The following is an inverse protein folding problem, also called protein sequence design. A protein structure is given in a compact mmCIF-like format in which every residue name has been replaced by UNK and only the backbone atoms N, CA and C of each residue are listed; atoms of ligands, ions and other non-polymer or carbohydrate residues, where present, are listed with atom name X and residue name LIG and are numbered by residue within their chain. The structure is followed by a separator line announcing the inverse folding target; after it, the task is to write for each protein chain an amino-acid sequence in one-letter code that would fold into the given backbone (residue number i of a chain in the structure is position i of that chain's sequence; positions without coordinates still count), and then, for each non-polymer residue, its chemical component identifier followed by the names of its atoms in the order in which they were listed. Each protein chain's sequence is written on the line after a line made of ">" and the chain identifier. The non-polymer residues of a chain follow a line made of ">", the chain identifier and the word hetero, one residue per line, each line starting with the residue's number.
data_IF_528810701923
#
_entry.id   IF_528810701923
#
_cell.length_a   1.000
_cell.length_b   1.000
_cell.length_c   1.000
_cell.angle_alpha   90.00
_cell.angle_beta   90.00
_cell.angle_gamma   90.00
#
_symmetry.space_group_name_H-M   'P 1'
#
loop_
_entity.id
_entity.type
_entity.pdbx_description
1 polymer ?
#
# COMPACT_ATOMS: atom_id res chain seq x y z
N UNK A 1 -32.14 -11.87 3.88
CA UNK A 1 -31.08 -12.72 4.39
C UNK A 1 -30.32 -11.84 5.26
N UNK A 2 -30.27 -11.56 5.92
CA UNK A 2 -29.21 -11.15 7.03
C UNK A 2 -27.70 -10.95 6.48
N UNK A 3 -27.15 -10.41 5.96
CA UNK A 3 -25.88 -10.49 6.01
C UNK A 3 -25.24 -10.46 6.71
N UNK A 4 -24.42 -11.53 7.43
CA UNK A 4 -23.79 -11.39 8.37
C UNK A 4 -22.48 -10.61 7.99
N UNK A 5 -22.27 -9.33 8.52
CA UNK A 5 -21.15 -8.65 8.75
C UNK A 5 -19.72 -9.16 8.99
N UNK A 6 -18.50 -9.69 8.24
CA UNK A 6 -17.53 -9.99 8.30
C UNK A 6 -16.56 -8.91 8.56
N UNK A 7 -15.33 -9.29 9.46
CA UNK A 7 -14.39 -8.24 9.52
C UNK A 7 -13.27 -9.02 9.48
N UNK A 8 -12.36 -8.65 8.61
CA UNK A 8 -11.34 -9.40 8.36
C UNK A 8 -10.68 -8.58 6.87
N UNK A 9 -9.77 -9.26 6.03
CA UNK A 9 -8.87 -9.12 5.03
C UNK A 9 -8.00 -9.96 4.32
N UNK A 10 -9.08 -10.20 3.16
CA UNK A 10 -8.48 -10.96 1.85
C UNK A 10 -6.61 -10.18 0.86
N UNK A 11 -6.53 -10.98 0.71
CA UNK A 11 -5.11 -10.40 -0.03
C UNK A 11 -5.13 -11.03 -1.76
N UNK A 12 -5.86 -10.34 -2.37
CA UNK A 12 -6.72 -10.21 -3.77
C UNK A 12 -4.89 -10.04 -4.51
N UNK A 13 -5.20 -10.54 -5.33
CA UNK A 13 -4.74 -10.67 -6.43
C UNK A 13 -5.19 -9.70 -7.69
N UNK A 14 -4.80 -8.30 -7.88
CA UNK A 14 -5.24 -7.80 -9.26
C UNK A 14 -4.20 -7.71 -10.49
N UNK A 15 -5.51 -8.45 -11.62
CA UNK A 15 -4.87 -8.78 -12.67
C UNK A 15 -4.58 -7.60 -13.15
N UNK A 16 -3.68 -7.34 -14.17
CA UNK A 16 -3.51 -5.75 -15.12
C UNK A 16 -4.66 -5.40 -15.82
N UNK A 17 -5.11 -4.17 -16.15
CA UNK A 17 -6.20 -3.91 -16.65
C UNK A 17 -7.35 -3.19 -15.85
N UNK A 18 -7.73 -3.68 -14.52
CA UNK A 18 -8.51 -3.32 -13.79
C UNK A 18 -7.90 -2.15 -12.61
N UNK A 19 -8.79 -1.50 -12.53
CA UNK A 19 -8.57 -0.65 -11.47
C UNK A 19 -8.50 -1.57 -10.21
N UNK A 20 -8.30 -0.72 -9.09
CA UNK A 20 -8.46 -1.00 -7.60
C UNK A 20 -9.34 -0.80 -7.01
N UNK A 21 -10.35 0.19 -7.14
CA UNK A 21 -11.60 0.09 -7.08
C UNK A 21 -12.91 -0.74 -7.99
N UNK A 22 -12.21 -1.89 -8.80
CA UNK A 22 -12.68 -2.55 -9.43
C UNK A 22 -12.97 -3.81 -9.17
N UNK A 23 -11.64 -4.06 -8.13
CA UNK A 23 -11.50 -5.33 -7.52
C UNK A 23 -12.36 -4.85 -6.33
N UNK A 24 -12.25 -3.38 -5.71
CA UNK A 24 -13.38 -3.57 -4.42
C UNK A 24 -14.44 -3.74 -4.55
N UNK A 25 -15.44 -3.38 -5.93
CA UNK A 25 -16.16 -3.44 -6.75
C UNK A 25 -16.62 -5.29 -6.54
N UNK A 26 -15.89 -5.97 -7.14
CA UNK A 26 -16.16 -7.32 -7.60
C UNK A 26 -16.27 -7.86 -5.40
N UNK A 27 -15.04 -7.90 -4.97
CA UNK A 27 -15.15 -8.16 -3.89
C UNK A 27 -16.07 -8.00 -3.04
N UNK A 28 -16.70 -6.41 -3.18
CA UNK A 28 -18.28 -6.40 -2.53
C UNK A 28 -19.60 -7.34 -2.92
N UNK A 29 -19.52 -7.63 -4.70
CA UNK A 29 -20.52 -8.03 -5.07
C UNK A 29 -20.55 -9.90 -4.78
N UNK A 30 -19.13 -10.33 -5.04
CA UNK A 30 -18.78 -11.73 -4.58
C UNK A 30 -19.39 -12.10 -2.94
N UNK A 31 -18.78 -11.02 -2.34
CA UNK A 31 -18.72 -11.34 -0.45
C UNK A 31 -20.00 -11.08 0.03
N UNK A 32 -21.13 -10.06 -0.91
CA UNK A 32 -21.81 -9.58 -0.26
C UNK A 32 -21.89 -8.87 0.70
N UNK A 33 -21.06 -8.11 0.99
CA UNK A 33 -20.53 -7.32 1.86
C UNK A 33 -20.64 -6.01 1.57
N UNK A 34 -21.18 -5.03 2.25
CA UNK A 34 -21.17 -3.77 2.30
C UNK A 34 -20.25 -2.61 2.62
N UNK A 35 -19.76 -3.21 3.48
CA UNK A 35 -18.31 -2.03 3.67
C UNK A 35 -17.30 -3.12 3.36
N UNK A 36 -16.57 -2.46 2.06
CA UNK A 36 -15.48 -2.95 1.81
C UNK A 36 -14.64 -1.74 1.19
N UNK A 37 -13.06 -1.70 1.89
CA UNK A 37 -12.29 -0.82 1.05
C UNK A 37 -10.67 -1.44 0.56
N UNK A 38 -9.65 -0.87 0.01
CA UNK A 38 -8.36 -1.47 0.05
C UNK A 38 -7.39 -0.74 0.49
N UNK A 39 -6.46 -1.15 1.04
CA UNK A 39 -4.89 -0.61 1.38
C UNK A 39 -3.95 -0.07 0.63
N UNK A 40 -4.04 0.64 -0.29
CA UNK A 40 -3.38 1.04 -1.07
C UNK A 40 -3.63 0.89 -2.99
N UNK A 41 -4.01 1.96 -3.53
CA UNK A 41 -4.08 1.90 -4.88
C UNK A 41 -2.92 1.56 -5.48
N UNK A 42 -3.37 1.02 -6.64
CA UNK A 42 -2.32 0.02 -7.33
C UNK A 42 -2.93 0.51 -9.12
N UNK A 43 -1.82 1.09 -9.74
CA UNK A 43 -2.33 1.52 -11.36
C UNK A 43 -2.75 0.20 -12.27
N UNK A 44 -4.01 0.85 -12.81
CA UNK A 44 -4.75 -0.11 -13.73
C UNK A 44 -3.82 -0.94 -14.98
N UNK A 45 -2.91 -0.67 -15.30
CA UNK A 45 -1.60 -1.58 -15.72
C UNK A 45 -1.27 -2.59 -15.34
N UNK A 46 -0.57 -2.01 -13.79
CA UNK A 46 0.14 -2.66 -12.71
C UNK A 46 -0.93 -3.74 -12.58
N UNK A 47 -0.05 -5.22 -11.92
CA UNK A 47 -1.00 -6.10 -11.33
C UNK A 47 -0.07 -6.60 -9.84
N UNK A 48 -0.72 -7.31 -9.00
CA UNK A 48 -0.26 -7.94 -7.97
C UNK A 48 -1.26 -7.73 -6.42
N UNK A 49 -0.35 -7.86 -5.81
CA UNK A 49 -1.17 -7.89 -3.99
C UNK A 49 -2.09 -6.51 -3.91
N UNK A 50 -3.12 -6.48 -3.79
CA UNK A 50 -4.31 -5.46 -3.29
C UNK A 50 -4.62 -6.26 -1.88
N UNK A 51 -4.54 -5.41 -0.21
CA UNK A 51 -4.71 -5.84 0.81
C UNK A 51 -6.52 -5.40 0.30
N UNK A 52 -7.64 -6.12 0.88
CA UNK A 52 -9.01 -5.89 0.73
C UNK A 52 -9.55 -6.00 2.16
N UNK A 53 -9.97 -4.88 2.94
CA UNK A 53 -10.34 -4.86 4.02
C UNK A 53 -12.15 -5.17 4.04
N UNK A 54 -12.25 -5.91 4.82
CA UNK A 54 -14.14 -6.09 4.90
C UNK A 54 -14.72 -5.23 6.09
N UNK A 55 -15.82 -4.91 6.51
CA UNK A 55 -16.35 -4.58 7.32
C UNK A 55 -15.53 -3.69 8.73
N UNK A 56 -15.30 -4.23 9.85
CA UNK A 56 -14.77 -2.81 10.82
C UNK A 56 -12.80 -2.90 10.32
N UNK A 57 -12.50 -3.94 9.37
CA UNK A 57 -11.09 -3.71 9.09
C UNK A 57 -11.11 -3.19 8.36
N UNK A 58 -11.54 -2.19 7.64
CA UNK A 58 -11.22 -0.74 6.63
C UNK A 58 -10.78 -0.23 7.84
N UNK A 59 -11.12 -0.45 8.83
CA UNK A 59 -9.97 0.76 10.08
C UNK A 59 -8.51 0.87 9.92
N UNK A 60 -8.22 -0.43 9.41
CA UNK A 60 -6.90 -0.70 9.58
C UNK A 60 -6.26 -0.09 8.16
N UNK A 61 -6.81 0.64 7.43
CA UNK A 61 -6.08 1.05 5.93
C UNK A 61 -4.92 1.91 6.03
N UNK A 62 -4.76 2.86 7.01
CA UNK A 62 -4.04 3.56 7.22
C UNK A 62 -2.54 3.03 7.72
N UNK A 63 -2.91 2.00 8.61
CA UNK A 63 -1.71 1.31 9.31
C UNK A 63 -1.14 0.36 8.24
N UNK A 64 -1.80 -0.09 7.25
CA UNK A 64 -1.54 -1.05 6.16
C UNK A 64 -0.99 -0.29 4.99
N UNK A 65 -1.45 1.08 4.99
CA UNK A 65 -0.75 2.16 4.10
C UNK A 65 1.00 2.67 4.68
N UNK A 66 1.00 2.34 5.96
CA UNK A 66 2.43 2.83 6.28
C UNK A 66 3.65 1.19 6.50
N UNK A 67 3.00 0.49 5.90
CA UNK A 67 4.19 -1.00 6.03
C UNK A 67 4.60 -1.03 4.57
N UNK A 68 5.89 -1.51 4.31
CA UNK A 68 6.63 -1.00 2.82
C UNK A 68 6.24 -1.79 1.71
N UNK A 69 6.04 -1.24 1.13
CA UNK A 69 5.76 -2.47 -0.53
C UNK A 69 7.20 -2.56 -1.03
N UNK A 70 6.55 -4.10 -1.97
CA UNK A 70 7.97 -4.42 -2.50
C UNK A 70 6.93 -4.44 -4.16
N UNK A 71 8.35 -4.19 -5.36
CA UNK A 71 7.80 -4.37 -6.64
C UNK A 71 8.88 -4.67 -7.46
N UNK A 72 8.27 -5.70 -7.99
CA UNK A 72 9.03 -6.19 -9.63
C UNK A 72 8.44 -4.83 -11.41
N UNK A 73 9.81 -4.57 -11.53
CA UNK A 73 9.15 -3.43 -12.39
C UNK A 73 10.12 -3.61 -13.19
N UNK A 74 9.76 -3.94 -14.51
CA UNK A 74 10.33 -3.56 -16.08
C UNK A 74 10.74 -1.89 -16.15
N UNK A 75 11.71 -1.18 -16.36
CA UNK A 75 12.03 0.71 -17.11
C UNK A 75 11.77 -0.08 -18.56
N UNK A 76 11.46 0.85 -19.55
CA UNK A 76 12.11 0.82 -20.83
C UNK A 76 12.74 2.24 -20.98
N UNK A 77 14.12 1.99 -21.11
CA UNK A 77 14.58 3.23 -21.56
C UNK A 77 14.15 3.63 -22.95
N UNK A 78 14.73 4.94 -23.66
CA UNK A 78 14.43 5.73 -24.98
C UNK A 78 13.22 6.18 -25.06
N UNK A 79 11.86 5.37 -24.51
CA UNK A 79 10.66 5.83 -24.64
C UNK A 79 9.76 6.53 -22.97
N UNK A 80 9.93 8.21 -23.14
CA UNK A 80 8.86 8.94 -22.58
C UNK A 80 7.41 9.08 -22.33
N UNK A 81 6.40 8.78 -21.66
CA UNK A 81 5.24 9.12 -21.66
C UNK A 81 4.35 10.02 -21.09
N UNK A 82 3.08 10.65 -20.97
CA UNK A 82 2.74 11.44 -20.25
C UNK A 82 2.13 11.04 -18.83
N UNK A 83 2.17 9.91 -18.84
CA UNK A 83 1.60 8.80 -17.46
C UNK A 83 3.33 8.15 -17.11
N UNK A 84 4.15 8.72 -17.91
CA UNK A 84 5.94 7.87 -16.94
C UNK A 84 5.08 6.07 -17.06
N UNK A 85 4.08 5.70 -17.92
CA UNK A 85 4.26 3.70 -17.63
C UNK A 85 3.62 4.16 -19.32
N UNK A 86 4.12 2.35 -19.17
CA UNK A 86 3.51 2.15 -20.72
C UNK A 86 1.54 2.16 -21.38
N UNK A 87 0.79 3.07 -20.59
CA UNK A 87 -0.22 3.12 -21.30
C UNK A 87 -0.76 4.65 -21.63
N UNK A 88 0.33 5.59 -21.59
CA UNK A 88 0.49 7.04 -21.76
C UNK A 88 0.29 7.21 -23.19
N UNK A 89 0.45 8.16 -23.65
CA UNK A 89 0.71 8.82 -25.07
C UNK A 89 2.57 8.82 -25.14
N UNK A 90 2.72 8.30 -26.30
CA UNK A 90 4.34 8.55 -26.20
C UNK A 90 4.31 10.48 -26.04
N UNK A 91 5.46 10.87 -25.90
CA UNK A 91 5.93 12.05 -25.94
C UNK A 91 7.29 12.55 -26.82
N UNK A 92 8.39 11.17 -26.09
CA UNK A 92 9.36 11.06 -26.95
C UNK A 92 9.86 10.04 -27.40
N UNK A 93 10.74 9.57 -28.55
CA UNK A 93 11.68 8.29 -28.30
C UNK A 93 13.10 8.30 -28.82
N UNK A 94 13.46 7.96 -28.05
CA UNK A 94 15.09 8.56 -28.42
C UNK A 94 15.85 6.67 -29.06
N UNK A 95 16.62 7.11 -29.47
CA UNK A 95 17.48 5.60 -30.14
C UNK A 95 18.37 5.37 -29.49
N UNK A 96 18.32 4.30 -28.56
CA UNK A 96 19.52 3.84 -27.54
C UNK A 96 20.81 3.16 -28.35
N UNK A 97 21.88 4.35 -28.57
CA UNK A 97 23.32 4.12 -29.06
C UNK A 97 23.65 2.94 -27.94
N UNK A 98 24.93 2.39 -28.47
CA UNK A 98 25.18 1.40 -27.23
C UNK A 98 25.78 2.25 -26.36
N UNK A 99 25.76 3.43 -25.92
CA UNK A 99 26.46 3.76 -25.11
C UNK A 99 25.42 3.97 -23.18
N UNK A 100 24.43 3.72 -23.32
CA UNK A 100 23.92 2.76 -22.15
C UNK A 100 24.78 2.15 -21.73
N UNK A 101 25.57 1.74 -20.52
CA UNK A 101 26.05 1.09 -19.68
C UNK A 101 25.48 0.44 -18.61
N UNK A 102 25.20 -0.74 -18.02
CA UNK A 102 25.01 -1.04 -16.81
C UNK A 102 25.89 -0.08 -15.91
N UNK A 103 26.99 -0.21 -15.79
CA UNK A 103 28.08 0.71 -14.76
C UNK A 103 27.31 1.73 -14.42
N UNK A 104 26.84 2.41 -15.24
CA UNK A 104 25.97 4.37 -15.56
C UNK A 104 24.90 4.24 -14.29
N UNK A 105 24.01 3.07 -15.18
CA UNK A 105 22.65 2.18 -14.64
C UNK A 105 22.94 2.33 -13.25
N UNK A 106 23.77 1.82 -12.57
CA UNK A 106 24.07 1.34 -11.37
C UNK A 106 24.51 2.27 -10.75
N UNK A 107 25.55 3.01 -11.09
CA UNK A 107 25.55 4.57 -10.05
C UNK A 107 24.56 5.18 -9.99
N UNK A 108 23.63 5.52 -10.85
CA UNK A 108 22.77 6.42 -10.76
C UNK A 108 21.35 5.90 -9.88
N UNK A 109 21.20 4.18 -9.77
CA UNK A 109 20.20 3.72 -8.86
C UNK A 109 20.75 4.13 -7.61
N UNK A 110 21.80 4.20 -7.59
CA UNK A 110 22.22 4.15 -5.43
C UNK A 110 21.67 5.66 -5.24
N UNK A 111 21.63 6.65 -6.35
CA UNK A 111 21.00 8.17 -6.01
C UNK A 111 19.29 7.89 -5.17
N UNK A 112 18.61 7.15 -5.57
CA UNK A 112 17.27 6.58 -5.77
C UNK A 112 17.52 6.26 -3.91
N UNK A 113 18.26 5.24 -3.08
CA UNK A 113 18.11 4.41 -1.99
C UNK A 113 18.41 6.01 -0.82
N UNK A 114 17.10 5.13 0.24
CA UNK A 114 17.33 5.81 1.22
C UNK A 114 16.37 6.96 1.51
N UNK A 115 15.93 8.23 1.87
CA UNK A 115 15.53 9.39 2.11
C UNK A 115 15.16 10.08 0.70
N UNK A 116 14.89 10.24 -0.41
CA UNK A 116 14.55 11.12 -1.31
C UNK A 116 13.60 11.74 -1.66
N UNK A 117 13.59 13.38 -1.88
CA UNK A 117 12.86 14.06 -2.98
C UNK A 117 12.26 13.35 -3.75
N UNK A 118 11.15 13.51 -3.66
CA UNK A 118 10.36 12.72 -5.83
C UNK A 118 9.20 13.44 -6.27
N UNK A 119 8.76 14.02 -7.07
CA UNK A 119 7.94 14.84 -7.60
C UNK A 119 7.19 13.49 -8.06
N UNK A 120 5.32 13.78 -7.48
CA UNK A 120 4.41 12.86 -7.91
C UNK A 120 4.55 12.81 -9.53
N UNK A 121 4.25 11.56 -10.08
CA UNK A 121 3.53 12.35 -11.67
C UNK A 121 2.16 12.58 -11.33
N UNK A 122 1.76 13.39 -12.51
CA UNK A 122 0.50 14.10 -12.90
C UNK A 122 -0.66 13.23 -12.78
N UNK A 123 -0.45 11.71 -13.37
CA UNK A 123 -1.61 10.69 -13.40
C UNK A 123 -1.83 10.37 -11.76
N UNK A 124 -1.88 11.04 -10.87
CA UNK A 124 -2.11 10.58 -9.28
C UNK A 124 -3.03 10.89 -8.45
N UNK A 125 -3.77 10.25 -7.46
CA UNK A 125 -4.98 10.75 -6.40
C UNK A 125 -4.50 11.45 -5.68
N UNK A 126 -3.17 12.24 -5.69
CA UNK A 126 -2.88 13.85 -4.79
C UNK A 126 -3.59 14.55 -5.66
N UNK A 127 -3.94 15.34 -4.31
CA UNK A 127 -5.06 16.21 -4.51
C UNK A 127 -4.02 18.32 -4.94
N UNK A 128 -4.37 18.44 -5.68
CA UNK A 128 -4.38 20.33 -5.78
C UNK A 128 -5.27 20.97 -6.08
N UNK A 129 -5.67 21.86 -4.91
CA UNK A 129 -6.63 23.05 -5.28
C UNK A 129 -8.05 21.87 -4.71
N UNK A 130 -7.74 21.00 -3.90
CA UNK A 130 -9.26 20.30 -3.92
C UNK A 130 -9.68 19.20 -5.25
N UNK A 131 -9.00 19.35 -6.31
CA UNK A 131 -9.00 18.06 -7.10
C UNK A 131 -7.87 17.53 -7.47
N UNK A 132 -8.35 16.25 -7.42
CA UNK A 132 -7.34 15.47 -8.03
C UNK A 132 -6.32 15.76 -9.50
N UNK A 133 -5.04 15.31 -9.42
CA UNK A 133 -4.13 15.33 -10.06
C UNK A 133 -4.39 14.82 -11.36
N UNK A 134 -4.97 13.94 -11.27
CA UNK A 134 -5.34 12.87 -12.82
C UNK A 134 -6.45 13.36 -13.35
N UNK A 135 -7.54 14.29 -12.51
CA UNK A 135 -8.66 14.71 -12.89
C UNK A 135 -8.07 16.26 -14.08
N UNK A 136 -7.12 16.50 -13.34
CA UNK A 136 -6.78 17.95 -13.88
C UNK A 136 -5.57 17.56 -15.12
N UNK A 137 -5.10 16.17 -15.18
CA UNK A 137 -4.31 15.81 -16.38
C UNK A 137 -5.33 15.33 -17.52
N UNK A 138 -6.00 14.93 -17.38
CA UNK A 138 -7.20 14.38 -18.22
C UNK A 138 -8.38 15.18 -18.91
N UNK A 139 -8.34 16.42 -17.89
CA UNK A 139 -8.54 17.44 -18.49
C UNK A 139 -7.91 18.55 -19.25
N UNK A 140 -6.25 17.95 -19.33
CA UNK A 140 -4.91 18.67 -20.60
C UNK A 140 -4.70 19.71 -19.74
N UNK A 141 -5.01 20.02 -18.37
CA UNK A 141 -4.33 21.40 -17.34
C UNK A 141 -2.75 20.26 -16.65
N UNK A 142 -1.76 20.71 -16.65
CA UNK A 142 -0.53 20.59 -15.89
C UNK A 142 -0.74 21.49 -14.76
N UNK A 143 0.07 21.02 -14.13
CA UNK A 143 0.47 21.94 -12.90
C UNK A 143 1.34 21.55 -12.07
N UNK A 144 2.44 22.67 -11.57
CA UNK A 144 3.41 22.27 -10.66
C UNK A 144 3.51 21.81 -9.04
N UNK A 145 4.41 20.38 -9.53
CA UNK A 145 4.04 19.62 -8.38
C UNK A 145 5.46 19.92 -7.92
N UNK A 146 5.03 20.05 -6.03
CA UNK A 146 6.48 19.76 -5.59
C UNK A 146 7.23 18.85 -4.95
N UNK A 147 8.17 18.54 -5.37
CA UNK A 147 8.50 17.16 -4.63
C UNK A 147 8.44 16.98 -3.15
N UNK A 148 8.52 15.56 -2.62
CA UNK A 148 7.78 15.02 -1.19
C UNK A 148 8.60 14.15 -0.74
N UNK A 149 9.24 13.85 0.56
CA UNK A 149 10.02 13.23 0.98
C UNK A 149 8.84 11.89 0.96
N UNK A 150 9.96 10.83 0.30
CA UNK A 150 9.30 9.24 0.86
C UNK A 150 10.98 8.53 0.87
N UNK A 151 10.65 7.25 1.08
CA UNK A 151 11.75 6.03 1.44
C UNK A 151 11.90 5.12 0.59
N UNK A 152 13.46 4.83 0.35
CA UNK A 152 13.55 3.65 -0.46
C UNK A 152 13.91 2.58 0.11
N UNK A 153 13.82 1.30 0.25
CA UNK A 153 14.29 0.95 1.22
C UNK A 153 15.51 -0.10 0.28
N UNK A 154 15.38 -0.47 -0.15
CA UNK A 154 16.56 -0.90 -1.40
C UNK A 154 15.65 -0.99 -2.78
N UNK A 155 16.73 -0.86 -3.73
CA UNK A 155 16.76 -1.12 -4.88
C UNK A 155 17.64 -2.37 -5.26
N UNK A 156 17.45 -3.26 -6.45
CA UNK A 156 18.05 -4.25 -6.91
C UNK A 156 18.17 -4.35 -7.97
N UNK A 157 18.98 -4.51 -8.97
CA UNK A 157 18.76 -4.56 -10.57
C UNK A 157 19.09 -6.41 -10.65
N UNK A 158 17.76 -7.00 -11.34
CA UNK A 158 17.74 -8.07 -11.57
C UNK A 158 17.82 -9.12 -12.93
N UNK A 159 18.16 -8.07 -13.72
CA UNK A 159 18.19 -7.80 -14.83
C UNK A 159 18.27 -6.76 -15.53
N UNK A 160 19.42 -6.71 -16.92
CA UNK A 160 19.68 -5.54 -17.69
C UNK A 160 19.92 -6.02 -19.13
N UNK A 161 18.96 -5.48 -20.18
CA UNK A 161 19.15 -6.18 -21.52
C UNK A 161 18.33 -4.87 -22.20
N UNK A 162 19.41 -3.76 -22.72
CA UNK A 162 19.27 -2.94 -23.80
C UNK A 162 17.62 -2.96 -24.37
N UNK A 163 16.78 -1.88 -24.22
CA UNK A 163 16.21 -1.19 -23.69
C UNK A 163 16.10 -1.57 -22.07
N UNK A 164 15.50 -2.61 -21.90
CA UNK A 164 14.95 -3.09 -20.79
C UNK A 164 15.78 -3.23 -19.22
N UNK A 165 15.48 -2.60 -18.25
CA UNK A 165 15.92 -2.65 -16.50
C UNK A 165 14.74 -3.41 -15.82
N UNK A 166 15.09 -4.53 -15.39
CA UNK A 166 14.19 -5.24 -14.47
C UNK A 166 14.91 -5.20 -13.20
N UNK A 167 14.02 -4.52 -11.86
CA UNK A 167 14.68 -4.47 -10.56
C UNK A 167 13.31 -4.54 -10.29
N UNK A 168 14.09 -4.97 -8.61
CA UNK A 168 12.99 -5.42 -6.84
C UNK A 168 13.55 -4.15 -6.56
N UNK A 169 12.34 -3.33 -6.15
CA UNK A 169 11.93 -1.85 -5.17
C UNK A 169 11.41 -2.03 -3.95
N UNK A 170 12.26 -1.86 -2.82
CA UNK A 170 11.23 -2.18 -1.77
C UNK A 170 11.06 -0.41 -1.12
N UNK A 171 10.07 0.19 -1.31
CA UNK A 171 9.66 1.21 -0.73
C UNK A 171 8.79 1.72 0.17
N UNK A 172 8.48 3.08 1.02
CA UNK A 172 7.58 3.49 1.65
C UNK A 172 6.53 3.90 0.84
N UNK A 173 5.31 4.38 2.01
CA UNK A 173 4.24 5.24 1.58
C UNK A 173 5.13 6.17 0.83
N UNK A 174 4.06 6.40 -0.29
CA UNK A 174 4.04 7.31 -1.49
C UNK A 174 4.60 7.42 -2.77
N UNK A 175 6.04 6.54 -2.76
CA UNK A 175 6.70 6.71 -3.31
C UNK A 175 5.74 5.75 -4.74
N UNK A 176 6.82 6.99 -6.09
CA UNK A 176 5.70 6.35 -7.54
C UNK A 176 7.11 5.69 -8.43
N UNK A 177 6.85 4.42 -8.67
CA UNK A 177 7.61 3.82 -9.29
C UNK A 177 7.44 3.94 -10.96
N UNK A 178 6.38 4.81 -11.53
CA UNK A 178 6.42 5.58 -12.43
C UNK A 178 7.64 7.17 -12.39
N UNK A 179 7.85 7.52 -11.33
CA UNK A 179 8.33 8.46 -11.29
C UNK A 179 9.79 8.31 -11.38
N UNK A 180 10.35 7.07 -10.44
CA UNK A 180 11.57 6.44 -10.60
C UNK A 180 11.67 6.30 -11.95
N UNK A 181 11.13 5.25 -12.88
CA UNK A 181 11.44 4.94 -14.25
C UNK A 181 11.56 6.67 -14.94
N UNK A 182 11.26 7.45 -15.02
CA UNK A 182 10.69 8.69 -15.51
C UNK A 182 12.41 9.50 -15.24
N UNK A 183 12.92 9.73 -13.80
CA UNK A 183 13.74 10.49 -13.24
C UNK A 183 14.83 9.19 -13.38
N UNK A 184 15.22 8.16 -13.36
CA UNK A 184 16.09 7.35 -13.91
C UNK A 184 16.64 7.35 -15.44
N UNK A 185 15.40 7.67 -16.59
CA UNK A 185 15.75 7.59 -17.90
C UNK A 185 15.86 9.24 -18.09
N UNK A 186 16.02 10.01 -17.19
CA UNK A 186 15.91 11.51 -17.31
C UNK A 186 17.77 11.78 -16.68
N UNK A 187 18.23 11.20 -15.97
CA UNK A 187 19.26 11.11 -15.54
C UNK A 187 20.45 10.54 -16.65
N UNK A 188 19.90 9.03 -17.27
CA UNK A 188 20.59 8.61 -18.45
C UNK A 188 20.53 9.85 -19.68
N UNK A 189 19.79 10.71 -19.77
CA UNK A 189 19.67 11.21 -21.15
C UNK A 189 18.84 10.44 -21.80
N UNK A 190 18.53 9.46 -21.92
CA UNK A 190 17.82 8.61 -22.72
C UNK A 190 16.23 8.61 -22.72
N UNK A 191 15.26 9.36 -21.78
CA UNK A 191 14.28 9.17 -21.54
C UNK A 191 13.77 7.95 -21.04
N UNK A 192 12.43 7.34 -20.07
CA UNK A 192 12.62 6.35 -19.04
C UNK A 192 10.92 6.25 -18.67
N UNK A 193 10.17 5.16 -19.25
CA UNK A 193 9.05 4.69 -18.93
C UNK A 193 8.56 3.29 -17.90
N UNK A 194 7.66 3.47 -17.19
CA UNK A 194 7.69 1.96 -16.71
C UNK A 194 6.31 1.11 -17.43
N UNK A 195 7.29 -0.12 -18.12
CA UNK A 195 6.79 -1.26 -19.05
C UNK A 195 6.35 -1.67 -18.36
N UNK A 196 6.49 -2.79 -17.17
CA UNK A 196 5.60 -3.74 -15.82
C UNK A 196 6.21 -2.71 -14.66
N UNK A 197 4.86 -3.50 -14.15
CA UNK A 197 4.92 -3.23 -12.61
C UNK A 197 4.39 -4.50 -12.02
N UNK A 198 4.76 -5.44 -11.09
CA UNK A 198 3.66 -6.02 -10.06
C UNK A 198 4.04 -5.90 -8.15
N UNK A 199 3.37 -5.78 -7.94
CA UNK A 199 3.20 -5.52 -6.40
C UNK A 199 3.30 -7.07 -5.76
N UNK A 200 4.99 -7.08 -5.66
CA UNK A 200 4.78 -8.73 -5.24
C UNK A 200 4.32 -8.69 -3.26
N UNK A 201 4.56 -7.54 -2.46
CA UNK A 201 4.50 -7.18 -1.07
C UNK A 201 3.63 -6.24 -1.11
N UNK A 202 2.72 -5.95 -0.02
CA UNK A 202 1.65 -4.99 0.38
C UNK A 202 0.94 -5.52 1.14
N UNK A 203 0.72 -4.06 2.65
CA UNK A 203 0.38 -4.23 3.57
C UNK A 203 0.66 -5.14 4.41
N UNK A 204 1.81 -5.76 4.25
CA UNK A 204 2.05 -7.25 5.26
C UNK A 204 1.77 -8.79 4.58
N UNK A 205 0.69 -8.26 2.87
CA UNK A 205 0.57 -9.39 2.54
C UNK A 205 1.93 -9.73 1.14
N UNK A 206 1.85 -11.12 1.00
CA UNK A 206 3.00 -11.31 -0.26
C UNK A 206 1.77 -11.71 -1.33
N UNK A 207 2.55 -12.01 -2.81
CA UNK A 207 1.77 -12.60 -3.74
C UNK A 207 1.80 -13.48 -3.77
N UNK A 208 2.22 -14.41 -3.23
CA UNK A 208 2.35 -16.03 -2.98
C UNK A 208 1.12 -16.97 -2.42
N UNK A 209 0.51 -15.65 -1.71
CA UNK A 209 -0.19 -15.86 -0.59
C UNK A 209 -1.64 -15.47 -1.05
N UNK A 210 -1.20 -14.69 -2.19
CA UNK A 210 -2.85 -14.14 -2.80
C UNK A 210 -3.80 -15.29 -3.63
N UNK A 211 -4.88 -14.24 -3.46
CA UNK A 211 -6.16 -15.31 -4.34
C UNK A 211 -6.75 -14.60 -5.58
N UNK A 212 -7.00 -14.69 -6.73
CA UNK A 212 -7.93 -14.12 -7.51
C UNK A 212 -8.87 -14.14 -7.59
N UNK A 213 -9.60 -12.72 -8.18
CA UNK A 213 -10.92 -12.99 -7.98
C UNK A 213 -11.73 -14.08 -8.55
N UNK A 214 -11.94 -15.16 -9.41
CA UNK A 214 -12.09 -15.53 -9.67
C UNK A 214 -12.33 -17.22 -8.81
N UNK A 215 -11.12 -17.33 -8.40
CA UNK A 215 -10.85 -18.41 -7.31
C UNK A 215 -11.66 -17.56 -6.17
N UNK A 216 -11.69 -16.41 -5.61
CA UNK A 216 -12.94 -15.96 -4.69
C UNK A 216 -14.29 -15.99 -5.38
N UNK A 217 -14.84 -15.83 -6.56
CA UNK A 217 -15.97 -16.08 -6.71
C UNK A 217 -16.36 -17.68 -7.41
N UNK A 218 -15.72 -18.31 -7.17
CA UNK A 218 -15.79 -19.81 -7.13
C UNK A 218 -16.08 -20.63 -5.83
N UNK A 219 -15.66 -19.73 -4.87
CA UNK A 219 -16.08 -19.62 -3.16
C UNK A 219 -17.36 -18.88 -2.66
N UNK A 220 -17.83 -18.86 -3.27
CA UNK A 220 -18.84 -17.31 -3.08
C UNK A 220 -19.97 -18.69 -2.46
N UNK A 221 -20.41 -19.44 -3.00
CA UNK A 221 -21.60 -20.33 -2.56
C UNK A 221 -21.08 -20.58 -1.01
N UNK A 222 -22.05 -20.80 -0.24
CA UNK A 222 -21.95 -21.20 1.10
C UNK A 222 -20.87 -20.41 1.92
N UNK A 223 -20.66 -19.34 1.76
CA UNK A 223 -19.41 -18.21 2.12
C UNK A 223 -18.00 -19.05 2.55
N UNK A 224 -18.17 -19.95 1.22
CA UNK A 224 -16.70 -20.75 0.97
C UNK A 224 -15.33 -20.19 0.95
N UNK A 225 -15.30 -18.65 0.36
CA UNK A 225 -14.82 -17.52 0.33
C UNK A 225 -14.25 -17.36 2.00
N UNK A 226 -14.80 -17.60 3.01
CA UNK A 226 -14.02 -17.26 4.32
C UNK A 226 -13.05 -17.56 4.85
N UNK A 227 -12.88 -19.01 4.41
CA UNK A 227 -11.07 -19.53 4.35
C UNK A 227 -10.39 -19.14 4.12
N UNK A 228 -10.55 -17.89 3.42
CA UNK A 228 -9.28 -16.72 2.53
C UNK A 228 -9.27 -15.65 3.47
N UNK A 229 -9.92 -15.39 4.68
CA UNK A 229 -10.04 -14.21 5.13
C UNK A 229 -9.36 -13.98 6.54
N UNK A 230 -7.79 -13.28 6.12
CA UNK A 230 -7.04 -13.23 7.20
C UNK A 230 -7.99 -12.12 8.50
N UNK A 231 -7.20 -13.10 9.40
CA UNK A 231 -7.53 -11.44 11.00
C UNK A 231 -7.59 -10.37 10.79
N UNK A 232 -8.08 -9.23 11.25
CA UNK A 232 -7.87 -8.22 11.02
C UNK A 232 -6.88 -7.14 11.46
N UNK A 233 -5.77 -7.71 12.77
CA UNK A 233 -4.52 -7.52 12.91
C UNK A 233 -3.47 -8.25 12.32
N UNK A 234 -3.40 -9.13 11.37
CA UNK A 234 -2.61 -10.33 10.74
C UNK A 234 -1.47 -9.82 10.25
N UNK A 235 -1.33 -8.46 10.04
CA UNK A 235 -0.38 -7.73 9.68
C UNK A 235 0.72 -7.24 10.67
N UNK A 236 -0.04 -6.89 11.61
CA UNK A 236 0.58 -5.93 13.09
C UNK A 236 1.00 -6.95 14.29
N UNK A 237 1.22 -8.30 13.71
CA UNK A 237 1.29 -8.89 14.99
C UNK A 237 2.91 -9.12 15.34
N UNK A 238 3.78 -8.13 14.93
CA UNK A 238 4.88 -7.77 15.38
C UNK A 238 4.38 -6.65 16.51
N UNK A 239 3.50 -6.06 16.95
CA UNK A 239 3.25 -5.28 17.41
C UNK A 239 2.58 -6.11 18.85
N UNK A 240 3.18 -5.70 20.04
CA UNK A 240 2.48 -6.90 21.87
C UNK A 240 1.55 -6.09 21.92
N UNK A 241 0.83 -7.82 22.68
CA UNK A 241 -0.28 -7.46 23.16
C UNK A 241 -0.34 -7.12 24.57
N UNK A 242 -1.84 -6.82 24.82
CA UNK A 242 -1.98 -6.47 25.96
C UNK A 242 -3.64 -6.97 26.11
N UNK A 243 -3.62 -8.12 27.11
CA UNK A 243 -5.14 -8.46 27.29
C UNK A 243 -6.02 -7.46 28.82
N UNK A 244 -7.17 -6.74 28.37
CA UNK A 244 -8.02 -5.87 28.91
C UNK A 244 -9.33 -7.09 30.17
N UNK A 245 -9.13 -7.04 31.15
CA UNK A 245 -9.85 -7.52 32.44
C UNK A 245 -11.68 -7.05 31.38
N UNK A 246 -12.57 -8.06 31.92
CA UNK A 246 -13.99 -7.29 31.70
C UNK A 246 -14.18 -5.88 32.03
N UNK A 247 -13.80 -5.22 33.13
CA UNK A 247 -13.82 -4.10 33.78
C UNK A 247 -13.60 -2.78 32.83
N UNK A 248 -12.14 -3.25 32.47
CA UNK A 248 -11.09 -2.53 31.68
C UNK A 248 -12.13 -2.27 30.13
N UNK A 249 -12.61 -3.40 29.39
CA UNK A 249 -13.16 -3.95 28.37
C UNK A 249 -14.29 -2.58 28.51
N UNK A 250 -15.35 -2.89 29.32
CA UNK A 250 -15.84 -1.96 29.78
C UNK A 250 -15.74 -0.45 29.63
N UNK A 251 -15.16 0.12 30.39
CA UNK A 251 -14.50 1.49 30.75
C UNK A 251 -14.05 1.50 29.05
N UNK A 252 -13.40 0.90 28.55
CA UNK A 252 -12.43 1.66 27.22
C UNK A 252 -13.92 1.40 26.11
N UNK A 253 -14.75 1.08 25.99
CA UNK A 253 -15.49 0.95 25.26
C UNK A 253 -16.92 1.64 25.52
N UNK A 254 -17.02 2.35 26.66
CA UNK A 254 -17.94 3.39 26.83
C UNK A 254 -17.03 4.79 26.64
N UNK A 255 -15.70 5.21 27.40
CA UNK A 255 -14.99 6.44 27.39
C UNK A 255 -14.02 6.52 26.10
N UNK A 256 -13.44 5.60 25.50
CA UNK A 256 -12.65 5.53 24.52
C UNK A 256 -11.24 6.00 24.97
N UNK A 257 -10.85 6.05 26.70
CA UNK A 257 -9.91 5.88 27.24
C UNK A 257 -9.04 4.56 27.82
N UNK A 258 -7.81 4.53 27.75
CA UNK A 258 -7.48 3.38 28.53
C UNK A 258 -6.67 3.51 30.17
N UNK A 259 -7.29 2.72 30.63
CA UNK A 259 -6.74 2.98 32.50
C UNK A 259 -5.69 1.95 32.31
N UNK A 260 -5.55 0.97 31.67
CA UNK A 260 -4.39 0.09 32.24
C UNK A 260 -3.31 0.30 32.53
N UNK A 261 -2.96 1.36 31.81
CA UNK A 261 -1.60 2.41 31.81
C UNK A 261 -1.38 2.94 33.15
N UNK A 262 -2.64 3.66 33.81
CA UNK A 262 -2.33 4.59 34.44
C UNK A 262 -1.94 3.89 35.87
N UNK A 263 -2.13 2.69 36.08
CA UNK A 263 -1.64 1.51 37.05
C UNK A 263 -0.42 0.74 36.89
N UNK A 264 -0.23 0.86 35.50
CA UNK A 264 1.22 0.10 35.18
C UNK A 264 2.85 0.79 35.64
N UNK A 265 3.30 0.25 35.91
CA UNK A 265 4.83 0.55 36.53
C UNK A 265 5.72 0.59 34.88
N UNK A 266 5.80 1.97 34.87
CA UNK A 266 6.18 2.22 33.98
C UNK A 266 7.58 1.53 32.73
N UNK A 267 7.81 -0.17 33.65
CA UNK A 267 9.07 -1.01 33.36
C UNK A 267 8.90 -1.99 32.31
N UNK A 268 7.06 -2.34 32.42
CA UNK A 268 6.35 -3.17 31.74
C UNK A 268 6.22 -2.91 30.21
N UNK A 269 5.86 -1.59 30.04
CA UNK A 269 5.48 -1.12 29.15
C UNK A 269 6.03 0.25 28.26
N UNK A 270 6.65 0.29 27.24
CA UNK A 270 7.16 1.29 26.51
C UNK A 270 6.53 2.10 25.70
N UNK A 271 6.41 3.78 26.07
CA UNK A 271 5.84 4.75 25.18
C UNK A 271 6.14 4.57 24.09
N UNK A 272 7.20 4.40 23.76
CA UNK A 272 7.63 3.91 22.05
C UNK A 272 6.43 3.12 21.36
N UNK A 273 6.20 1.92 22.18
CA UNK A 273 5.30 0.99 21.22
C UNK A 273 4.14 1.69 21.10
N UNK A 274 3.41 0.53 20.09
CA UNK A 274 2.27 0.67 19.67
C UNK A 274 1.94 -0.82 20.32
N UNK A 275 0.38 -1.01 20.95
CA UNK A 275 -0.12 -2.21 21.20
C UNK A 275 -1.37 -2.62 20.84
N UNK A 276 -1.55 -4.00 20.16
CA UNK A 276 -2.64 -4.62 19.88
C UNK A 276 -3.71 -5.13 21.60
N UNK A 277 -4.79 -4.22 21.38
CA UNK A 277 -5.88 -4.97 22.85
C UNK A 277 -6.39 -5.94 22.18
N UNK A 278 -6.49 -6.59 23.06
CA UNK A 278 -7.16 -7.85 23.24
C UNK A 278 -8.18 -7.76 24.57
N UNK A 279 -9.93 -8.52 24.13
CA UNK A 279 -10.35 -8.65 25.52
C UNK A 279 -9.84 -10.01 25.75
N UNK A 280 -10.60 -10.66 27.28
CA UNK A 280 -10.29 -11.50 28.03
C UNK A 280 -10.38 -12.81 27.04
N UNK A 281 -12.00 -12.40 26.52
CA UNK A 281 -12.06 -13.63 25.21
C UNK A 281 -11.46 -13.81 24.33
N UNK A 282 -10.23 -13.26 24.42
CA UNK A 282 -9.34 -12.91 22.67
C UNK A 282 -9.84 -12.52 21.81
N UNK A 283 -10.73 -11.36 21.57
CA UNK A 283 -11.37 -10.71 20.63
C UNK A 283 -10.37 -9.66 20.61
N UNK A 284 -10.16 -9.27 19.54
CA UNK A 284 -9.11 -8.03 19.12
C UNK A 284 -10.31 -6.98 19.17
N UNK A 285 -9.63 -5.81 19.84
CA UNK A 285 -10.50 -4.75 20.16
C UNK A 285 -9.87 -3.70 19.91
N UNK A 286 -8.56 -3.13 19.48
CA UNK A 286 -7.76 -2.32 19.16
C UNK A 286 -6.53 -1.88 19.02
N UNK A 287 -5.79 -0.55 18.39
CA UNK A 287 -4.79 -0.45 18.53
C UNK A 287 -4.56 0.57 19.06
N UNK A 288 -3.58 0.92 20.00
CA UNK A 288 -2.60 2.04 21.18
C UNK A 288 -1.88 2.55 21.13
N UNK A 289 -1.31 3.28 21.52
CA UNK A 289 -0.05 4.01 21.31
C UNK A 289 0.25 5.54 22.08
N UNK A 290 0.95 5.59 23.25
CA UNK A 290 1.64 6.98 23.84
C UNK A 290 1.35 8.16 22.91
N UNK A 291 0.47 9.05 23.43
CA UNK A 291 0.37 10.45 22.48
C UNK A 291 1.22 11.38 23.17
N UNK A 292 2.72 11.89 22.86
CA UNK A 292 3.22 12.53 23.21
C UNK A 292 2.75 14.04 23.46
N UNK A 293 2.05 14.25 22.92
CA UNK A 293 0.89 15.68 23.02
C UNK A 293 0.28 15.86 23.91
N UNK A 294 -0.55 14.61 24.00
CA UNK A 294 -2.05 14.43 25.26
C UNK A 294 -1.13 13.87 26.19
N UNK A 295 0.23 13.54 26.40
CA UNK A 295 0.75 12.78 27.79
C UNK A 295 0.43 11.47 28.14
N UNK A 296 -0.64 10.85 27.19
CA UNK A 296 -1.49 9.72 27.69
C UNK A 296 -1.96 9.21 26.51
N UNK A 297 -1.90 7.37 27.09
CA UNK A 297 -1.96 6.56 26.12
C UNK A 297 -3.77 6.45 25.10
N UNK A 298 -3.57 6.80 24.17
CA UNK A 298 -4.83 6.78 23.33
C UNK A 298 -4.67 5.71 22.50
N UNK A 299 -6.26 5.18 22.27
CA UNK A 299 -6.76 4.36 21.25
C UNK A 299 -6.97 5.20 19.94
N UNK A 300 -5.98 4.39 18.79
CA UNK A 300 -5.68 4.65 17.53
C UNK A 300 -6.57 4.46 16.77
N UNK A 301 -7.16 3.30 16.83
CA UNK A 301 -8.19 2.35 15.97
C UNK A 301 -9.22 0.91 17.19
N UNK A 302 -10.28 1.82 16.90
CA UNK A 302 -11.89 0.55 17.22
C UNK A 302 -11.89 -0.38 16.58
N UNK A 303 -12.08 -1.23 17.23
CA UNK A 303 -12.86 -2.38 15.83
C UNK A 303 -14.06 -3.25 16.91
N UNK A 304 -14.61 -2.35 18.00
CA UNK A 304 -16.14 -2.66 18.36
C UNK A 304 -17.28 -1.98 18.04
#
# INVERSE_FOLDING_TARGET
>A
MQTNVVDGILNIYKPSGLTTMDVVRNVKRITNQRKVGHAGTLDPFASGVVPICLGRATKMNELLHDIPKEYHAIIHFGVETDTYDCSGKILREIDLNDNLKESDIRESINSFKGNIEQVPPMFSALKFNGKRLYDLARAGVQVDRSPRPVTVYSIEIIDWGSPYLTLDVKCGRGFYMRSLAYDLGSMMHCGGSLKSLVRINGGGFSIENSITLEVLSEHSKDNLWLKFLNKTDSTIMHFPIIYLNPNEEEYLKNTGSITVFDNLNSDVYSIENTYRLYSGSESFLGVTSFSQKHKKWVLSRAFW
#
